data_IF_677323177956
#
_entry.id   IF_677323177956
#
_cell.length_a   1.000
_cell.length_b   1.000
_cell.length_c   1.000
_cell.angle_alpha   90.00
_cell.angle_beta   90.00
_cell.angle_gamma   90.00
#
_symmetry.space_group_name_H-M   'P 1'
#
loop_
_entity.id
_entity.type
_entity.pdbx_description
1 polymer ?
#
# COMPACT_ATOMS: atom_id res chain seq x y z
N UNK A 1 5.58 4.76 14.39
CA UNK A 1 5.01 5.01 13.52
C UNK A 1 6.02 4.59 12.24
N UNK A 2 5.52 4.83 10.83
CA UNK A 2 5.96 4.61 9.88
C UNK A 2 6.63 5.49 9.41
N UNK A 3 7.77 5.63 8.87
CA UNK A 3 8.70 6.59 8.40
C UNK A 3 8.04 6.67 6.83
N UNK A 4 7.45 7.46 6.15
CA UNK A 4 7.23 7.97 5.21
C UNK A 4 8.02 7.81 4.24
N UNK A 5 9.46 8.48 4.73
CA UNK A 5 10.67 8.37 3.55
C UNK A 5 11.32 6.87 3.75
N UNK A 6 11.28 6.40 4.07
CA UNK A 6 11.68 4.81 4.25
C UNK A 6 10.79 3.83 2.98
N UNK A 7 9.24 4.22 3.77
CA UNK A 7 8.49 4.16 2.88
C UNK A 7 8.66 4.18 1.13
N UNK A 8 8.69 5.54 1.12
CA UNK A 8 9.00 6.01 -0.66
C UNK A 8 10.17 5.47 -0.98
N UNK A 9 11.45 5.19 0.07
CA UNK A 9 12.48 4.69 -0.87
C UNK A 9 12.02 2.74 -1.09
N UNK A 10 10.89 2.03 -1.03
CA UNK A 10 10.43 0.84 -0.68
C UNK A 10 11.64 -0.17 -0.17
N UNK A 11 12.10 0.42 1.18
CA UNK A 11 12.61 0.04 2.15
C UNK A 11 12.07 -1.38 2.73
N UNK A 12 10.63 -1.75 2.68
CA UNK A 12 10.30 -2.70 3.20
C UNK A 12 9.52 -3.74 2.42
N UNK A 13 9.40 -4.78 2.74
CA UNK A 13 9.37 -6.10 1.82
C UNK A 13 7.83 -6.40 1.75
N UNK A 14 7.12 -5.87 2.79
CA UNK A 14 5.95 -6.45 3.28
C UNK A 14 5.13 -4.80 3.89
N UNK A 15 4.59 -4.47 3.84
CA UNK A 15 3.61 -3.48 3.93
C UNK A 15 1.88 -4.13 4.53
N UNK A 16 1.74 -3.91 5.35
CA UNK A 16 0.51 -4.13 5.82
C UNK A 16 -0.35 -2.40 6.04
N UNK A 17 -1.96 -2.19 5.67
CA UNK A 17 -2.01 -1.18 5.77
C UNK A 17 -3.82 -1.69 6.08
N UNK A 18 -4.45 -0.59 6.54
CA UNK A 18 -6.16 -0.71 6.32
C UNK A 18 -6.39 0.37 5.09
N UNK A 19 -7.68 -0.16 4.73
CA UNK A 19 -8.04 0.36 3.55
C UNK A 19 -8.42 1.94 3.50
N UNK A 20 -8.49 2.41 4.63
CA UNK A 20 -8.98 3.87 4.56
C UNK A 20 -7.62 4.53 4.95
N UNK A 21 -6.34 4.29 4.69
CA UNK A 21 -4.86 4.60 4.90
C UNK A 21 -4.56 4.61 3.51
N UNK A 22 -4.60 3.88 2.52
CA UNK A 22 -4.58 3.56 1.47
C UNK A 22 -5.04 5.11 0.44
N UNK A 23 -6.21 5.39 1.03
CA UNK A 23 -7.59 6.66 0.29
C UNK A 23 -6.71 7.98 0.36
N UNK A 24 -5.31 7.79 1.06
CA UNK A 24 -4.88 9.26 1.21
C UNK A 24 -3.93 9.71 -0.06
N UNK A 25 -4.18 10.80 -0.11
CA UNK A 25 -3.33 11.39 -1.20
C UNK A 25 -1.57 11.26 -1.42
N UNK A 26 -0.79 10.93 -0.39
CA UNK A 26 0.35 10.81 -0.22
C UNK A 26 1.08 9.33 -0.60
N UNK A 27 0.08 8.21 0.60
CA UNK A 27 0.02 7.06 0.12
C UNK A 27 -0.33 6.55 -1.37
N UNK A 28 -0.82 7.42 -2.15
CA UNK A 28 -1.67 7.10 -3.46
C UNK A 28 -0.15 6.87 -4.27
N UNK A 29 0.57 8.66 -3.97
CA UNK A 29 1.73 9.02 -4.93
C UNK A 29 2.68 7.80 -5.05
N UNK A 30 3.13 7.64 -3.34
CA UNK A 30 3.98 6.60 -3.04
C UNK A 30 3.69 5.42 -4.18
N UNK A 31 3.02 4.56 -3.68
CA UNK A 31 2.40 3.44 -4.56
C UNK A 31 2.28 3.46 -6.26
N UNK A 32 1.90 4.93 -6.69
CA UNK A 32 2.41 5.27 -8.33
C UNK A 32 3.40 5.20 -8.71
N UNK A 33 4.51 5.60 -8.00
CA UNK A 33 6.04 5.66 -7.89
C UNK A 33 6.60 4.62 -9.07
N UNK A 34 7.72 4.89 -9.91
CA UNK A 34 8.79 3.99 -10.53
C UNK A 34 9.14 2.60 -9.61
N UNK A 35 9.36 3.04 -7.97
CA UNK A 35 9.82 2.10 -7.03
C UNK A 35 9.17 1.09 -7.19
N UNK A 36 7.92 1.44 -6.38
CA UNK A 36 6.65 0.36 -6.38
C UNK A 36 5.94 -0.38 -7.25
N UNK A 37 6.01 0.55 -8.74
CA UNK A 37 5.47 0.09 -9.84
C UNK A 37 6.46 -0.80 -10.63
N UNK A 38 8.19 -0.85 -10.12
CA UNK A 38 8.54 -2.39 -10.97
C UNK A 38 8.79 -3.44 -9.58
N UNK A 39 8.64 -2.99 -8.42
CA UNK A 39 9.04 -3.94 -6.96
C UNK A 39 8.07 -4.29 -6.64
N UNK A 40 6.63 -4.03 -6.73
CA UNK A 40 5.85 -4.79 -5.82
C UNK A 40 5.57 -6.02 -7.20
N UNK A 41 5.67 -7.49 -6.19
CA UNK A 41 5.35 -8.32 -6.92
C UNK A 41 4.17 -9.23 -6.77
N UNK A 42 3.43 -8.40 -5.29
CA UNK A 42 1.68 -9.41 -5.12
C UNK A 42 1.60 -7.92 -4.47
N UNK A 43 0.15 -7.98 -4.37
CA UNK A 43 -1.31 -7.27 -3.62
C UNK A 43 -2.30 -8.74 -2.95
N UNK A 44 -2.35 -8.21 -1.49
CA UNK A 44 -2.93 -9.59 -0.83
C UNK A 44 -4.49 -8.81 0.01
N UNK A 45 -5.35 -9.02 -0.30
CA UNK A 45 -6.35 -8.02 0.00
C UNK A 45 -6.90 -9.37 1.49
N UNK A 46 -6.81 -9.02 2.70
CA UNK A 46 -7.72 -9.20 3.63
C UNK A 46 -8.78 -9.31 3.92
N UNK A 47 -9.95 -10.37 4.68
CA UNK A 47 -11.10 -10.29 4.59
C UNK A 47 -11.93 -9.78 3.60
N UNK A 48 -11.14 -9.56 2.06
CA UNK A 48 -12.00 -10.40 0.53
C UNK A 48 -13.74 -10.68 1.12
N UNK A 49 -14.42 -10.73 1.58
CA UNK A 49 -16.26 -10.69 1.94
C UNK A 49 -16.90 -9.68 2.23
N UNK A 50 -15.79 -8.50 2.71
CA UNK A 50 -15.99 -7.22 2.73
C UNK A 50 -16.68 -6.52 1.89
N UNK A 51 -15.82 -6.52 0.55
CA UNK A 51 -16.28 -5.62 -0.66
C UNK A 51 -17.77 -5.71 -1.42
N UNK A 52 -18.33 -6.54 -0.61
CA UNK A 52 -19.98 -6.66 -1.02
C UNK A 52 -20.88 -6.56 0.02
N UNK A 53 -22.16 -5.91 0.09
CA UNK A 53 -23.13 -5.93 0.90
C UNK A 53 -24.01 -7.63 0.39
N UNK A 54 -24.51 -8.11 1.18
CA UNK A 54 -25.03 -9.15 1.13
C UNK A 54 -27.36 -8.46 1.17
#
# INVERSE_FOLDING_TARGET
MVDLTELKNGRYNIIYSHPEALQTKNIQKIFHSSVYQQRVCAVAFDEVHMISEW
#
